data_IF_142595466762
#
_entry.id   IF_142595466762
#
_cell.length_a   1.000
_cell.length_b   1.000
_cell.length_c   1.000
_cell.angle_alpha   90.00
_cell.angle_beta   90.00
_cell.angle_gamma   90.00
#
_symmetry.space_group_name_H-M   'P 1'
#
loop_
_entity.id
_entity.type
_entity.pdbx_description
1 polymer ?
#
# COMPACT_ATOMS: atom_id res chain seq x y z
N UNK A 1 -10.17 15.03 14.50
CA UNK A 1 -9.23 14.89 13.73
C UNK A 1 -8.40 16.02 13.26
N UNK A 2 -6.97 16.31 14.06
CA UNK A 2 -6.30 17.78 13.56
C UNK A 2 -6.13 17.60 12.03
N UNK A 3 -5.96 18.74 11.56
CA UNK A 3 -6.23 19.20 9.69
C UNK A 3 -4.90 18.41 9.31
N UNK A 4 -3.50 18.59 10.47
CA UNK A 4 -2.32 18.13 9.96
C UNK A 4 -2.45 16.09 10.26
N UNK A 5 -3.44 15.29 10.56
CA UNK A 5 -3.50 14.12 10.61
C UNK A 5 -4.45 13.51 9.57
N UNK A 6 -4.95 14.42 8.69
CA UNK A 6 -5.77 14.39 7.94
C UNK A 6 -4.89 14.42 7.00
N UNK A 7 -4.07 15.34 6.89
CA UNK A 7 -3.18 15.76 5.42
C UNK A 7 -2.22 14.63 5.24
N UNK A 8 -1.94 14.43 6.45
CA UNK A 8 -1.21 12.63 6.60
C UNK A 8 -1.67 11.96 5.80
N UNK A 9 -2.55 10.73 6.55
CA UNK A 9 -3.24 9.94 6.08
C UNK A 9 -4.01 10.54 4.23
N UNK A 10 -4.23 11.47 3.98
CA UNK A 10 -4.31 11.63 2.78
C UNK A 10 -3.03 11.59 1.78
N UNK A 11 -1.67 11.71 2.35
CA UNK A 11 -0.24 12.04 1.30
C UNK A 11 0.26 10.13 1.48
N UNK A 12 -0.14 9.93 2.94
CA UNK A 12 0.67 8.20 2.43
C UNK A 12 -0.79 7.37 1.88
N UNK A 13 -1.98 7.33 2.41
CA UNK A 13 -2.92 6.58 1.35
C UNK A 13 -2.77 6.54 -0.20
N UNK A 14 -2.65 8.09 -0.53
CA UNK A 14 -2.47 8.36 -2.23
C UNK A 14 -1.55 7.80 -2.64
N UNK A 15 0.28 7.72 -1.57
CA UNK A 15 1.40 7.33 -2.25
C UNK A 15 1.00 5.75 -2.28
N UNK A 16 0.38 5.07 -0.76
CA UNK A 16 0.40 3.42 -1.32
C UNK A 16 -0.16 3.13 -2.74
N UNK A 17 -1.65 3.86 -2.93
CA UNK A 17 -2.58 3.75 -4.55
C UNK A 17 -1.88 3.71 -5.51
N UNK A 18 -0.94 5.02 -5.79
CA UNK A 18 -0.08 5.25 -6.63
C UNK A 18 1.18 3.54 -6.58
N UNK A 19 1.77 3.03 -5.65
CA UNK A 19 2.35 2.18 -6.08
C UNK A 19 1.95 0.84 -5.90
N UNK A 20 0.70 0.32 -5.44
CA UNK A 20 0.19 -0.80 -5.60
C UNK A 20 0.11 -0.61 -7.48
N UNK A 21 -0.66 0.75 -7.90
CA UNK A 21 -0.85 0.68 -9.34
C UNK A 21 0.44 0.53 -10.10
N UNK A 22 1.66 1.17 -9.82
CA UNK A 22 2.50 0.97 -10.67
C UNK A 22 3.20 -0.32 -10.55
N UNK A 23 3.47 -0.63 -9.00
CA UNK A 23 3.58 -2.43 -9.03
C UNK A 23 3.23 -3.61 -9.37
N UNK A 24 1.95 -3.16 -9.88
CA UNK A 24 0.86 -4.45 -10.88
C UNK A 24 1.31 -4.17 -12.24
N UNK A 25 1.29 -2.66 -12.88
CA UNK A 25 1.91 -2.77 -13.61
C UNK A 25 3.15 -2.88 -14.52
N UNK A 26 3.98 -2.86 -13.92
CA UNK A 26 5.47 -3.37 -13.24
C UNK A 26 5.77 -4.78 -13.94
N UNK A 27 4.72 -5.72 -12.86
CA UNK A 27 4.58 -7.05 -13.06
C UNK A 27 3.82 -7.33 -14.16
N UNK A 28 2.88 -7.11 -14.82
CA UNK A 28 2.01 -7.24 -16.11
C UNK A 28 3.09 -6.81 -17.25
N UNK A 29 4.30 -5.69 -16.92
CA UNK A 29 4.92 -5.62 -18.43
C UNK A 29 6.53 -6.56 -18.16
N UNK A 30 6.81 -6.89 -17.16
CA UNK A 30 7.82 -8.15 -16.71
C UNK A 30 7.09 -9.82 -17.18
N UNK A 31 5.72 -9.66 -16.98
CA UNK A 31 5.36 -11.15 -17.78
C UNK A 31 4.68 -10.94 -19.06
N UNK A 32 4.51 -9.96 -19.54
CA UNK A 32 3.72 -10.29 -20.82
C UNK A 32 4.66 -9.43 -22.17
N UNK A 33 5.20 -8.53 -21.61
CA UNK A 33 6.17 -7.55 -22.12
C UNK A 33 5.27 -6.42 -23.11
N UNK A 34 4.32 -5.64 -22.96
CA UNK A 34 3.29 -5.35 -22.62
C UNK A 34 2.77 -4.42 -21.42
N UNK A 35 2.52 -2.69 -21.86
CA UNK A 35 1.71 -2.02 -20.67
C UNK A 35 0.25 -1.90 -21.13
N UNK A 36 -0.20 -2.62 -22.36
CA UNK A 36 -1.60 -2.92 -22.46
C UNK A 36 -2.29 -3.51 -21.85
N UNK A 37 -3.08 -3.47 -20.49
CA UNK A 37 -3.61 -4.14 -19.49
C UNK A 37 -4.94 -5.00 -20.53
N UNK A 38 -5.25 -6.25 -20.69
CA UNK A 38 -6.14 -6.37 -20.73
C UNK A 38 -7.32 -6.63 -19.69
N UNK A 39 -8.69 -6.56 -20.25
CA UNK A 39 -10.40 -6.02 -19.28
C UNK A 39 -9.81 -6.67 -17.93
N UNK A 40 -9.92 -8.13 -18.08
CA UNK A 40 -10.04 -9.24 -17.24
C UNK A 40 -8.60 -8.38 -15.84
N UNK A 41 -7.79 -7.74 -16.35
CA UNK A 41 -6.46 -7.59 -15.86
C UNK A 41 -7.13 -5.78 -14.72
N UNK A 42 -7.58 -5.14 -16.10
CA UNK A 42 -7.84 -3.81 -15.56
C UNK A 42 -8.81 -4.15 -14.14
N UNK A 43 -10.00 -5.13 -14.64
CA UNK A 43 -11.16 -5.28 -13.29
C UNK A 43 -9.85 -5.91 -12.36
N UNK A 44 -9.45 -6.61 -12.11
CA UNK A 44 -8.14 -7.07 -10.91
C UNK A 44 -7.59 -6.13 -10.62
N UNK A 45 -7.11 -4.97 -11.12
CA UNK A 45 -6.40 -4.01 -10.75
C UNK A 45 -7.16 -3.09 -10.20
N UNK A 46 -8.50 -2.96 -10.30
CA UNK A 46 -10.09 -2.05 -9.33
C UNK A 46 -9.82 -2.75 -7.91
N UNK A 47 -9.82 -4.13 -8.49
CA UNK A 47 -10.42 -4.97 -7.29
C UNK A 47 -9.01 -4.72 -5.97
N UNK A 48 -7.61 -4.90 -6.59
CA UNK A 48 -6.33 -4.88 -5.74
C UNK A 48 -6.61 -3.22 -4.93
N UNK A 49 -6.73 -2.30 -6.05
CA UNK A 49 -7.41 -0.87 -5.03
C UNK A 49 -8.12 -1.30 -3.68
N UNK A 50 -9.23 -1.49 -4.24
CA UNK A 50 -10.57 -1.42 -3.57
C UNK A 50 -10.01 -2.22 -1.86
N UNK A 51 -9.44 -3.55 -2.42
CA UNK A 51 -9.35 -4.29 -1.22
C UNK A 51 -8.14 -3.64 -0.40
N UNK A 52 -7.22 -2.73 -1.04
CA UNK A 52 -6.39 -2.63 -0.28
C UNK A 52 -6.86 -1.09 0.69
N UNK A 53 -7.51 -0.38 0.41
CA UNK A 53 -8.54 0.76 1.32
C UNK A 53 -9.09 -0.15 2.97
N UNK A 54 -9.79 -1.49 1.94
CA UNK A 54 -10.16 -1.85 3.08
C UNK A 54 -10.06 -2.08 4.10
N UNK A 55 -8.57 -2.87 3.73
CA UNK A 55 -6.84 -3.52 4.64
C UNK A 55 -6.51 -2.47 5.53
N UNK A 56 -5.86 -1.58 4.79
CA UNK A 56 -5.73 -0.55 5.23
C UNK A 56 -6.09 0.58 6.35
N UNK A 57 -7.51 0.20 6.51
CA UNK A 57 -8.53 1.03 7.22
C UNK A 57 -8.55 -0.05 8.50
N UNK A 58 -8.80 -1.54 8.45
CA UNK A 58 -8.34 -2.52 8.86
C UNK A 58 -7.67 -2.65 10.09
N UNK A 59 -6.35 -2.19 9.05
CA UNK A 59 -4.63 -1.91 10.39
C UNK A 59 -4.56 -0.72 10.58
N UNK A 60 -5.72 0.44 10.40
CA UNK A 60 -5.57 1.80 10.74
C UNK A 60 -3.61 2.41 10.30
N UNK A 61 -3.66 1.73 9.17
CA UNK A 61 -2.08 2.49 8.57
C UNK A 61 -1.55 4.04 8.18
N UNK A 62 -2.76 4.38 8.17
CA UNK A 62 -2.29 6.06 8.37
C UNK A 62 -2.58 6.54 9.68
N UNK A 63 -2.60 6.01 10.98
CA UNK A 63 -2.84 6.77 12.18
C UNK A 63 -1.67 6.87 12.57
N UNK A 64 -0.93 7.66 12.93
CA UNK A 64 0.65 7.22 14.00
C UNK A 64 0.07 7.91 14.88
N UNK A 65 0.42 7.46 16.03
CA UNK A 65 0.63 8.16 17.42
C UNK A 65 2.05 9.18 17.11
N UNK A 66 2.42 9.72 18.83
CA UNK A 66 3.40 9.86 19.11
C UNK A 66 4.60 9.69 19.11
N UNK A 67 4.27 8.42 19.57
CA UNK A 67 4.89 6.65 20.13
C UNK A 67 5.36 5.79 19.49
N UNK A 68 4.57 5.76 17.82
CA UNK A 68 4.95 4.88 16.86
C UNK A 68 6.29 5.05 16.80
N UNK A 69 7.16 3.50 17.20
CA UNK A 69 8.14 3.00 16.95
C UNK A 69 8.02 2.36 15.16
N UNK A 70 9.28 3.14 14.51
CA UNK A 70 9.61 2.26 13.10
C UNK A 70 9.44 0.76 12.88
N UNK A 71 9.86 -0.19 13.86
CA UNK A 71 9.12 -1.44 14.05
C UNK A 71 7.32 -1.82 13.85
N UNK A 72 7.38 -0.61 14.87
CA UNK A 72 5.34 -1.49 14.68
C UNK A 72 4.85 -0.96 13.18
N UNK A 73 4.79 0.36 12.67
CA UNK A 73 4.52 0.45 11.33
C UNK A 73 4.91 -0.24 10.41
N UNK A 74 6.38 -0.76 10.28
CA UNK A 74 6.84 -1.98 8.87
C UNK A 74 5.98 -2.91 9.19
N UNK A 75 5.68 -3.21 11.03
CA UNK A 75 4.83 -5.01 11.03
C UNK A 75 3.54 -4.98 10.88
N UNK A 76 2.89 -3.62 11.05
CA UNK A 76 1.34 -3.63 10.40
C UNK A 76 1.30 -3.53 9.11
N UNK A 77 2.14 -2.44 8.25
CA UNK A 77 2.47 -2.86 7.17
C UNK A 77 2.53 -4.55 6.20
N UNK A 78 3.45 -5.13 6.62
CA UNK A 78 3.38 -6.73 6.61
C UNK A 78 2.01 -7.22 6.32
N UNK A 79 1.71 -7.43 8.21
CA UNK A 79 0.45 -7.84 8.67
C UNK A 79 -0.76 -7.28 7.38
N UNK A 80 -0.78 -5.77 7.29
CA UNK A 80 -1.84 -5.81 6.22
C UNK A 80 -1.44 -6.28 4.57
N UNK A 81 -0.43 -6.40 4.26
CA UNK A 81 -0.10 -7.03 2.83
C UNK A 81 -0.45 -8.30 2.75
N UNK A 82 0.44 -8.63 3.76
CA UNK A 82 -0.17 -10.35 3.60
C UNK A 82 -1.84 -10.77 3.82
N UNK A 83 -2.65 -9.98 4.96
CA UNK A 83 -3.90 -10.34 4.54
C UNK A 83 -4.42 -9.59 3.41
N UNK A 84 -4.15 -8.08 2.96
CA UNK A 84 -4.63 -8.55 1.53
C UNK A 84 -4.10 -9.35 0.26
N UNK A 85 -3.04 -10.00 -0.10
CA UNK A 85 -2.59 -11.24 -0.21
C UNK A 85 -3.83 -12.36 -0.46
N UNK A 86 -4.39 -12.69 1.18
CA UNK A 86 -4.83 -13.79 1.29
C UNK A 86 -6.26 -13.13 0.63
N UNK A 87 -7.05 -11.96 1.36
CA UNK A 87 -7.96 -11.83 0.31
C UNK A 87 -8.45 -11.69 -0.96
N UNK A 88 -7.56 -11.82 -1.77
CA UNK A 88 -7.07 -11.77 -3.41
C UNK A 88 -7.33 -12.75 -3.52
N UNK A 89 -6.10 -13.66 -3.33
CA UNK A 89 -6.38 -15.20 -3.39
C UNK A 89 -7.52 -15.74 -2.96
N UNK A 90 -8.58 -15.99 -1.89
CA UNK A 90 -9.96 -16.09 -1.70
C UNK A 90 -10.94 -15.77 -2.84
N UNK A 91 -10.50 -14.63 -2.47
CA UNK A 91 -11.70 -13.85 -3.89
C UNK A 91 -11.25 -14.75 -5.08
N UNK A 92 -10.43 -14.88 -6.16
CA UNK A 92 -10.03 -15.83 -7.25
C UNK A 92 -10.18 -17.26 -6.80
N UNK A 93 -9.89 -17.53 -5.85
CA UNK A 93 -10.79 -19.46 -5.59
C UNK A 93 -12.24 -19.50 -5.83
N UNK A 94 -12.92 -18.06 -5.02
CA UNK A 94 -14.39 -18.35 -4.52
C UNK A 94 -15.46 -18.22 -5.80
N UNK A 95 -14.89 -17.24 -7.04
CA UNK A 95 -15.59 -16.80 -7.86
C UNK A 95 -15.06 -17.77 -9.16
N UNK A 96 -13.62 -18.56 -8.80
CA UNK A 96 -13.24 -19.64 -10.11
C UNK A 96 -12.48 -18.98 -11.30
N UNK A 97 -11.84 -17.80 -11.19
CA UNK A 97 -11.14 -17.17 -11.89
C UNK A 97 -9.74 -17.21 -11.83
N UNK A 98 -8.87 -17.88 -10.61
CA UNK A 98 -8.34 -18.61 -10.77
C UNK A 98 -7.05 -18.79 -11.81
N UNK A 99 -7.88 -19.58 -13.04
CA UNK A 99 -7.41 -20.02 -14.51
C UNK A 99 -7.30 -18.92 -15.42
N UNK A 100 -7.88 -17.69 -15.11
CA UNK A 100 -7.92 -16.76 -15.58
C UNK A 100 -6.89 -15.77 -15.72
N UNK A 101 -6.67 -16.04 -14.48
CA UNK A 101 -5.08 -14.97 -14.09
C UNK A 101 -3.74 -15.39 -13.81
N UNK A 102 -2.72 -15.02 -14.37
CA UNK A 102 -1.33 -15.27 -14.15
C UNK A 102 -1.00 -15.48 -12.69
N UNK A 103 -0.63 -16.57 -12.05
CA UNK A 103 -0.05 -17.00 -10.92
C UNK A 103 1.17 -16.12 -10.98
N UNK A 104 1.93 -16.03 -11.53
CA UNK A 104 3.18 -15.28 -11.34
C UNK A 104 2.95 -14.13 -11.22
N UNK A 105 1.91 -13.34 -12.27
CA UNK A 105 1.60 -11.86 -12.33
C UNK A 105 1.47 -11.52 -10.91
N UNK A 106 1.00 -12.25 -10.28
CA UNK A 106 0.31 -11.61 -8.51
C UNK A 106 1.39 -12.29 -8.08
N UNK A 107 2.36 -13.01 -7.82
CA UNK A 107 3.43 -13.32 -7.01
C UNK A 107 4.32 -12.18 -7.75
N UNK A 108 4.86 -11.80 -8.57
CA UNK A 108 5.81 -10.38 -9.04
C UNK A 108 5.19 -9.04 -8.91
N UNK A 109 3.82 -8.81 -8.63
CA UNK A 109 3.41 -7.94 -8.31
C UNK A 109 3.41 -7.96 -6.67
N UNK A 110 3.45 -8.70 -5.88
CA UNK A 110 3.06 -8.76 -4.13
C UNK A 110 4.78 -8.82 -4.11
N UNK A 111 5.46 -9.43 -4.51
CA UNK A 111 7.35 -9.22 -4.39
C UNK A 111 7.53 -7.67 -4.77
N UNK A 112 7.29 -7.36 -5.93
CA UNK A 112 7.56 -5.99 -6.14
C UNK A 112 6.76 -4.45 -4.76
N UNK A 113 5.25 -4.88 -5.10
CA UNK A 113 4.82 -4.26 -4.00
C UNK A 113 5.29 -3.87 -2.16
N UNK A 114 5.58 -5.28 -1.99
CA UNK A 114 5.83 -5.38 -0.43
C UNK A 114 7.59 -4.58 -0.30
N UNK A 115 8.49 -4.67 -1.24
CA UNK A 115 9.42 -3.27 -1.43
C UNK A 115 9.26 -2.13 -1.79
N UNK A 116 8.21 -1.64 -2.41
CA UNK A 116 8.52 -0.77 -2.89
C UNK A 116 7.73 0.62 -2.13
N UNK A 117 6.09 -0.46 -1.21
CA UNK A 117 5.27 0.21 -0.12
C UNK A 117 6.81 0.58 0.95
N UNK A 118 7.76 -0.61 1.79
CA UNK A 118 8.36 -0.80 2.49
C UNK A 118 9.39 0.62 2.66
N UNK A 119 9.74 0.68 1.20
CA UNK A 119 10.74 1.91 0.89
C UNK A 119 10.04 3.09 1.47
N UNK A 120 8.93 3.26 0.88
CA UNK A 120 8.03 4.36 0.94
C UNK A 120 7.53 4.80 2.11
N UNK A 121 7.60 3.56 3.02
CA UNK A 121 7.04 3.91 4.16
C UNK A 121 8.59 4.44 5.48
N UNK A 122 9.68 3.88 4.67
CA UNK A 122 11.23 4.24 5.26
C UNK A 122 10.98 6.11 5.12
N UNK A 123 10.83 6.58 3.53
CA UNK A 123 11.18 7.69 3.06
C UNK A 123 9.52 8.50 4.04
N UNK A 124 8.77 8.23 3.68
CA UNK A 124 7.20 8.82 4.78
C UNK A 124 7.81 9.30 5.77
N UNK A 125 8.02 8.44 6.79
CA UNK A 125 8.65 9.01 7.73
C UNK A 125 10.20 10.00 8.03
N UNK A 126 10.80 9.72 7.24
CA UNK A 126 12.14 10.64 7.10
C UNK A 126 11.67 12.31 6.76
N UNK A 127 10.60 11.90 5.84
CA UNK A 127 9.89 13.37 5.52
C UNK A 127 8.79 14.08 6.90
N UNK A 128 8.09 13.42 7.26
CA UNK A 128 7.42 13.45 8.43
C UNK A 128 8.46 14.35 9.86
N UNK A 129 9.93 13.30 9.87
CA UNK A 129 10.95 13.49 10.94
C UNK A 129 10.76 15.39 10.89
N UNK A 130 11.56 15.65 9.37
CA UNK A 130 12.08 16.23 9.08
C UNK A 130 11.33 17.77 8.80
N UNK A 131 9.90 17.33 8.94
CA UNK A 131 9.01 18.61 8.83
C UNK A 131 8.23 19.10 10.16
N UNK A 132 8.51 17.94 11.39
CA UNK A 132 8.40 18.32 12.39
C UNK A 132 9.44 19.28 13.04
N UNK A 133 11.09 18.69 12.92
CA UNK A 133 11.86 19.12 13.25
C UNK A 133 11.99 20.90 12.40
N UNK A 134 11.41 21.00 11.66
CA UNK A 134 11.36 22.49 10.98
C UNK A 134 10.25 23.37 11.69
N UNK A 135 10.27 23.39 13.21
CA UNK A 135 9.46 23.79 13.70
C UNK A 135 7.53 23.91 13.27
N UNK A 136 7.50 23.29 12.59
CA UNK A 136 5.82 23.65 12.31
C UNK A 136 4.71 22.78 12.99
N UNK A 137 5.14 22.53 14.52
CA UNK A 137 4.77 21.77 15.56
C UNK A 137 5.33 21.49 17.00
N UNK A 138 6.28 22.63 17.25
CA UNK A 138 6.45 23.11 18.27
C UNK A 138 5.37 23.14 19.28
N UNK A 139 4.66 22.82 20.24
CA UNK A 139 4.25 22.70 21.08
C UNK A 139 5.56 23.68 22.30
N UNK A 140 6.52 24.34 22.53
CA UNK A 140 6.26 24.91 23.75
C UNK A 140 5.54 24.12 24.84
N UNK A 141 6.04 22.81 25.64
CA UNK A 141 5.58 22.91 26.91
C UNK A 141 6.53 23.92 28.12
N UNK A 142 5.61 24.69 28.20
CA UNK A 142 6.08 25.68 29.14
C UNK A 142 5.84 25.10 30.68
#
# INVERSE_FOLDING_TARGET
>A
MRNTDRKMWFFLGSGDIILINFAFVLAYFLKFDTIELKENYIFLLLVFNFSWILVSAMFSLYTFSRVDHLEHIVSNTIKAGVTHALIITALLFSIKASEQFSRQLILYTYIIDFIVVILWRFVALAFIKRYRVSGYNYRRVV
#
